data_IF_041282514360
#
_entry.id   IF_041282514360
#
_cell.length_a   1.000
_cell.length_b   1.000
_cell.length_c   1.000
_cell.angle_alpha   90.00
_cell.angle_beta   90.00
_cell.angle_gamma   90.00
#
_symmetry.space_group_name_H-M   'P 1'
#
loop_
_entity.id
_entity.type
_entity.pdbx_description
1 polymer ?
#
# COMPACT_ATOMS: atom_id res chain seq x y z
N UNK A 1 13.44 7.67 -10.24
CA UNK A 1 13.41 6.55 -9.18
C UNK A 1 11.92 6.04 -9.24
N UNK A 2 10.96 4.67 -8.94
CA UNK A 2 9.40 4.93 -9.30
C UNK A 2 9.28 4.86 -7.98
N UNK A 3 8.12 5.68 -7.65
CA UNK A 3 7.70 6.59 -6.11
C UNK A 3 6.21 5.40 -5.85
N UNK A 4 6.46 4.30 -4.81
CA UNK A 4 5.48 3.93 -4.87
C UNK A 4 4.64 4.36 -3.06
N UNK A 5 3.36 5.01 -3.19
CA UNK A 5 2.65 5.32 -2.05
C UNK A 5 1.82 4.14 -1.78
N UNK A 6 1.69 3.95 -0.28
CA UNK A 6 0.97 2.73 0.45
C UNK A 6 -0.07 3.61 1.27
N UNK A 7 -1.45 3.37 0.78
CA UNK A 7 -2.76 3.80 1.83
C UNK A 7 -3.15 2.48 2.56
N UNK A 8 -2.59 2.75 3.89
CA UNK A 8 -2.90 1.76 4.86
C UNK A 8 -1.50 1.54 5.85
N UNK A 9 -1.51 1.61 6.69
CA UNK A 9 0.43 1.29 7.46
C UNK A 9 -0.17 0.12 8.47
N UNK A 10 -1.00 -1.23 8.20
CA UNK A 10 -0.73 -2.60 9.08
C UNK A 10 0.42 -3.21 8.35
N UNK A 11 -0.56 -4.55 8.61
CA UNK A 11 0.61 -5.84 8.24
C UNK A 11 1.00 -5.71 6.76
N UNK A 12 -0.26 -5.50 6.18
CA UNK A 12 0.10 -5.56 4.64
C UNK A 12 0.77 -4.56 4.01
N UNK A 13 0.98 -3.37 4.81
CA UNK A 13 0.87 -1.86 4.02
C UNK A 13 2.66 -1.91 4.32
N UNK A 14 2.84 -2.36 5.84
CA UNK A 14 4.38 -2.14 6.03
C UNK A 14 5.25 -3.45 5.42
N UNK A 15 4.46 -4.96 5.14
CA UNK A 15 5.43 -5.69 4.32
C UNK A 15 5.35 -5.18 2.72
N UNK A 16 4.70 -4.55 2.31
CA UNK A 16 4.77 -4.18 1.07
C UNK A 16 5.60 -2.72 1.02
N UNK A 17 5.70 -1.86 1.75
CA UNK A 17 6.85 -1.17 1.81
C UNK A 17 8.74 -1.61 1.88
N UNK A 18 8.37 -2.50 2.96
CA UNK A 18 9.76 -3.24 2.41
C UNK A 18 10.01 -3.46 1.45
N UNK A 19 9.38 -4.41 0.59
CA UNK A 19 9.46 -5.20 -0.64
C UNK A 19 9.52 -4.30 -1.99
N UNK A 20 8.95 -2.74 -1.43
CA UNK A 20 9.65 -1.65 -2.61
C UNK A 20 10.41 -0.85 -2.41
N UNK A 21 11.04 -1.14 -0.93
CA UNK A 21 12.08 -0.41 -0.59
C UNK A 21 13.33 -1.23 -1.46
N UNK A 22 13.40 -2.87 -1.25
CA UNK A 22 14.00 -3.73 -1.03
C UNK A 22 14.11 -3.95 -2.58
N UNK A 23 12.67 -3.45 -3.94
CA UNK A 23 13.07 -3.35 -5.26
C UNK A 23 13.40 -1.92 -5.63
N UNK A 24 13.57 -1.11 -5.12
CA UNK A 24 14.32 0.69 -5.12
C UNK A 24 13.45 1.30 -5.96
N UNK A 25 12.14 1.37 -4.84
CA UNK A 25 10.72 2.56 -4.88
C UNK A 25 11.31 3.21 -3.63
N UNK A 26 11.12 4.88 -4.13
CA UNK A 26 11.10 5.89 -2.94
C UNK A 26 9.51 5.46 -2.35
N UNK A 27 9.86 5.12 -1.29
CA UNK A 27 8.09 4.70 -0.78
C UNK A 27 7.84 5.40 0.57
N UNK A 28 6.67 6.04 0.49
CA UNK A 28 6.16 6.62 1.18
C UNK A 28 4.58 6.09 2.12
N UNK A 29 4.47 6.05 3.02
CA UNK A 29 3.34 5.01 3.76
C UNK A 29 2.62 6.47 4.41
N UNK A 30 0.85 6.41 3.85
CA UNK A 30 -0.41 6.75 4.55
C UNK A 30 -1.11 6.28 5.26
N UNK A 31 -1.60 6.77 6.65
CA UNK A 31 -2.78 6.07 7.25
C UNK A 31 -3.99 7.26 7.44
N UNK A 32 -5.18 6.68 7.43
CA UNK A 32 -5.94 7.41 7.96
C UNK A 32 -6.16 7.67 9.09
N UNK A 33 -5.92 5.97 9.84
CA UNK A 33 -5.80 6.10 11.33
C UNK A 33 -4.50 6.10 11.70
N UNK A 34 -4.87 5.48 12.98
CA UNK A 34 -3.29 5.44 14.04
C UNK A 34 -2.71 4.15 13.35
N UNK A 35 -1.16 4.83 13.36
CA UNK A 35 -0.15 3.44 12.84
C UNK A 35 -0.11 2.88 14.55
N UNK A 36 -0.08 1.37 14.44
CA UNK A 36 0.48 0.89 15.61
C UNK A 36 2.04 1.24 15.89
N UNK A 37 2.84 1.25 17.10
CA UNK A 37 3.76 1.59 17.85
C UNK A 37 4.73 0.26 17.04
N UNK A 38 4.23 -0.84 16.77
CA UNK A 38 5.34 -2.03 16.03
C UNK A 38 5.80 -1.84 14.45
N UNK A 39 4.31 -0.93 13.90
CA UNK A 39 4.84 -1.05 12.56
C UNK A 39 5.90 0.52 12.80
N UNK A 40 5.37 1.95 13.05
CA UNK A 40 6.15 2.84 13.07
C UNK A 40 7.56 2.56 13.44
N UNK A 41 7.67 1.75 14.12
CA UNK A 41 9.53 1.50 14.96
C UNK A 41 9.80 0.72 13.49
N UNK A 42 9.33 -0.10 12.86
CA UNK A 42 9.64 -0.73 11.72
C UNK A 42 10.01 0.32 10.74
N UNK A 43 9.19 0.96 10.05
CA UNK A 43 9.43 2.15 9.15
C UNK A 43 10.33 3.16 9.60
N UNK A 44 10.45 3.37 10.81
CA UNK A 44 11.39 4.39 11.06
C UNK A 44 12.91 3.69 11.01
N UNK A 45 12.76 2.44 11.41
CA UNK A 45 14.70 1.43 11.69
C UNK A 45 14.75 1.57 10.23
N UNK A 46 14.01 1.52 8.66
CA UNK A 46 14.34 1.29 7.87
C UNK A 46 14.23 2.69 7.00
N UNK A 47 13.90 3.53 7.45
CA UNK A 47 13.91 5.00 6.67
C UNK A 47 12.56 5.16 5.79
N UNK A 48 11.94 4.89 5.83
CA UNK A 48 10.95 5.34 5.20
C UNK A 48 10.14 5.97 5.61
N UNK A 49 9.21 6.90 5.29
CA UNK A 49 8.80 8.38 5.53
C UNK A 49 6.67 7.59 5.56
N UNK A 50 6.32 8.47 7.00
CA UNK A 50 5.45 7.76 6.86
C UNK A 50 4.46 8.94 7.33
N UNK A 51 3.14 8.60 7.50
CA UNK A 51 1.92 9.67 8.15
C UNK A 51 0.64 8.91 8.72
N UNK A 52 -0.11 9.55 9.87
CA UNK A 52 -1.38 8.96 10.89
C UNK A 52 -2.11 9.94 10.44
N UNK A 53 -3.18 9.63 10.73
CA UNK A 53 -4.93 9.97 10.89
C UNK A 53 -4.70 11.29 9.85
N UNK A 54 -4.09 10.70 8.67
CA UNK A 54 -4.21 11.74 7.91
C UNK A 54 -4.24 11.14 6.14
N UNK A 55 -4.65 12.05 5.07
CA UNK A 55 -3.79 11.36 3.74
C UNK A 55 -4.29 12.77 3.28
N UNK A 56 -2.53 13.66 2.97
CA UNK A 56 -2.20 14.16 2.25
C UNK A 56 -2.20 14.43 1.30
N UNK A 57 -2.98 14.81 0.31
CA UNK A 57 -3.08 15.08 -1.17
C UNK A 57 -1.71 14.68 -1.82
N UNK A 58 -1.26 16.09 -1.71
CA UNK A 58 0.08 16.88 -2.00
C UNK A 58 1.28 15.79 -1.88
N UNK A 59 1.30 14.45 -0.76
CA UNK A 59 2.24 13.72 -0.80
C UNK A 59 2.10 12.38 -1.81
N UNK A 60 0.78 12.19 -1.92
CA UNK A 60 -0.05 10.83 -2.67
C UNK A 60 -0.35 11.32 -4.22
N UNK A 61 -0.91 12.45 -4.56
CA UNK A 61 -0.85 12.40 -5.82
C UNK A 61 0.23 12.76 -7.03
N UNK A 62 1.13 12.69 -6.30
CA UNK A 62 2.73 12.47 -6.69
C UNK A 62 3.20 11.16 -7.25
N UNK A 63 2.59 10.39 -6.33
CA UNK A 63 2.69 8.78 -6.98
C UNK A 63 2.93 8.34 -8.20
N UNK A 64 4.10 7.19 -8.57
CA UNK A 64 3.57 6.52 -10.37
C UNK A 64 3.15 5.16 -9.93
N UNK A 65 2.62 4.66 -8.61
CA UNK A 65 1.75 3.73 -8.31
C UNK A 65 1.40 3.81 -6.79
N UNK A 66 0.15 3.19 -6.59
CA UNK A 66 -0.42 3.36 -5.44
C UNK A 66 -0.92 2.14 -5.06
N UNK A 67 -0.53 1.24 -4.12
CA UNK A 67 -1.08 0.43 -3.27
C UNK A 67 -1.55 0.72 -2.35
N UNK A 68 -3.03 0.29 -2.33
CA UNK A 68 -4.41 0.36 -1.28
C UNK A 68 -5.03 -1.11 -0.63
N UNK A 69 -4.77 -0.81 0.47
CA UNK A 69 -5.80 -1.86 1.44
C UNK A 69 -7.09 -1.88 1.26
N UNK A 70 -7.33 -3.08 1.46
CA UNK A 70 -8.80 -3.26 0.63
C UNK A 70 -9.82 -2.82 1.72
N UNK A 71 -9.43 -2.37 2.74
CA UNK A 71 -10.91 -1.44 3.57
C UNK A 71 -11.14 -0.08 2.89
N UNK A 72 -10.38 0.09 2.22
CA UNK A 72 -10.36 1.78 1.41
C UNK A 72 -11.06 1.91 0.44
N UNK A 73 -12.54 2.24 0.16
CA UNK A 73 -13.58 2.15 -0.45
C UNK A 73 -12.80 2.86 -1.90
N UNK A 74 -12.92 2.08 -3.17
CA UNK A 74 -12.71 2.61 -4.69
C UNK A 74 -13.50 4.07 -4.62
N UNK A 75 -14.48 4.50 -4.17
CA UNK A 75 -15.22 5.33 -4.43
C UNK A 75 -14.99 7.01 -3.35
N UNK A 76 -13.57 6.61 -3.05
CA UNK A 76 -13.85 7.99 -1.92
C UNK A 76 -12.79 8.88 -3.18
N UNK A 77 -12.95 10.15 -3.00
CA UNK A 77 -12.39 11.35 -3.54
C UNK A 77 -10.84 11.68 -4.05
N UNK A 78 -10.24 10.77 -3.09
CA UNK A 78 -8.65 10.75 -3.46
C UNK A 78 -8.39 9.54 -4.61
N UNK A 79 -9.03 7.82 -4.47
CA UNK A 79 -8.79 7.14 -5.30
C UNK A 79 -9.44 7.57 -6.37
N UNK A 80 -10.47 8.18 -6.69
CA UNK A 80 -11.21 8.49 -8.18
C UNK A 80 -9.98 9.74 -9.01
N UNK A 81 -9.57 10.27 -8.02
CA UNK A 81 -8.46 11.75 -8.52
C UNK A 81 -7.45 11.00 -8.85
N UNK A 82 -6.88 9.43 -8.30
CA UNK A 82 -5.39 9.12 -8.79
C UNK A 82 -6.01 8.47 -10.18
N UNK A 83 -7.16 7.94 -10.52
CA UNK A 83 -7.78 7.09 -11.38
C UNK A 83 -7.43 8.00 -12.58
N UNK A 84 -8.17 9.45 -12.21
CA UNK A 84 -8.00 10.18 -13.32
C UNK A 84 -7.17 10.87 -13.70
N UNK A 85 -6.30 10.88 -13.17
CA UNK A 85 -4.63 11.26 -13.41
C UNK A 85 -4.04 9.92 -13.88
N UNK A 86 -4.56 8.54 -14.45
CA UNK A 86 -3.87 7.55 -15.10
C UNK A 86 -2.68 6.92 -13.65
N UNK A 87 -2.74 7.60 -12.81
CA UNK A 87 -2.31 6.89 -10.95
C UNK A 87 -2.81 5.21 -11.11
N UNK A 88 -1.60 4.12 -11.29
CA UNK A 88 -2.27 2.86 -11.03
C UNK A 88 -2.35 2.42 -9.51
N UNK A 89 -3.97 2.06 -9.31
CA UNK A 89 -4.12 1.73 -8.11
C UNK A 89 -4.43 0.40 -7.78
N UNK A 90 -3.54 -0.09 -6.87
CA UNK A 90 -3.18 -1.66 -7.10
C UNK A 90 -3.55 -2.27 -5.54
N UNK A 91 -4.08 -3.70 -5.55
CA UNK A 91 -3.97 -4.33 -4.76
C UNK A 91 -2.78 -4.72 -3.70
N UNK A 92 -2.36 -5.13 -2.55
CA UNK A 92 -0.88 -5.95 -2.02
C UNK A 92 -0.68 -7.17 -3.19
N UNK A 93 -1.97 -8.08 -3.07
CA UNK A 93 -1.82 -8.83 -4.14
C UNK A 93 -1.12 -8.94 -5.06
N UNK A 94 -1.92 -7.78 -5.92
CA UNK A 94 -1.29 -7.59 -7.33
C UNK A 94 0.27 -6.71 -7.54
N UNK A 95 0.46 -6.07 -6.39
CA UNK A 95 1.84 -5.40 -6.07
C UNK A 95 2.71 -6.71 -6.22
N UNK A 96 2.51 -7.61 -4.81
CA UNK A 96 4.03 -9.06 -4.22
C UNK A 96 3.55 -9.85 -5.32
N UNK A 97 2.90 -9.91 -6.53
CA UNK A 97 2.41 -10.89 -7.25
C UNK A 97 3.46 -11.15 -8.29
N UNK A 98 3.99 -9.76 -8.87
CA UNK A 98 5.13 -9.41 -9.76
C UNK A 98 6.72 -9.72 -9.49
N UNK A 99 6.51 -9.79 -7.93
CA UNK A 99 8.17 -10.14 -7.42
C UNK A 99 8.29 -11.68 -6.74
N UNK A 100 7.39 -12.48 -7.26
CA UNK A 100 7.63 -14.07 -6.94
C UNK A 100 7.62 -15.05 -8.25
N UNK A 101 7.88 -16.20 -8.08
CA UNK A 101 8.00 -17.08 -9.20
C UNK A 101 7.52 -18.60 -8.75
N UNK A 102 7.04 -18.15 -7.58
CA UNK A 102 6.41 -19.32 -7.08
C UNK A 102 4.66 -19.60 -7.67
N UNK A 103 4.42 -20.55 -7.68
CA UNK A 103 2.83 -21.13 -7.91
C UNK A 103 1.97 -20.27 -6.82
N UNK A 104 1.29 -19.23 -7.46
CA UNK A 104 -0.13 -19.04 -6.96
C UNK A 104 -1.52 -19.75 -6.84
N UNK A 105 -1.96 -19.79 -5.91
CA UNK A 105 -2.96 -20.73 -5.99
C UNK A 105 -4.43 -19.63 -5.00
N UNK A 106 -5.19 -18.87 -5.66
CA UNK A 106 -6.23 -18.22 -5.24
C UNK A 106 -7.87 -18.77 -4.67
N UNK A 107 -7.47 -18.97 -3.93
CA UNK A 107 -9.35 -19.31 -3.08
C UNK A 107 -9.78 -17.93 -2.82
N UNK A 108 -10.91 -18.45 -3.10
CA UNK A 108 -11.95 -16.74 -2.64
C UNK A 108 -13.73 -17.76 -2.34
N UNK A 109 -14.22 -16.73 -2.09
CA UNK A 109 -15.05 -17.51 -1.36
C UNK A 109 -16.01 -16.80 -0.22
N UNK A 110 -17.43 -16.72 0.06
CA UNK A 110 -18.29 -15.81 1.24
C UNK A 110 -17.76 -16.70 2.39
N UNK A 111 -17.78 -18.41 2.17
CA UNK A 111 -17.74 -19.18 3.61
C UNK A 111 -16.42 -20.00 3.00
N UNK A 112 -15.86 -20.71 4.05
CA UNK A 112 -15.17 -22.29 3.35
C UNK A 112 -13.68 -21.59 3.26
N UNK A 113 -13.17 -20.62 3.08
CA UNK A 113 -12.13 -20.34 2.70
C UNK A 113 -10.44 -20.81 3.82
N UNK A 114 -11.43 -21.03 4.95
CA UNK A 114 -9.87 -21.53 5.93
C UNK A 114 -10.08 -22.98 6.17
N UNK A 115 -10.92 -23.72 5.60
CA UNK A 115 -11.55 -25.02 5.92
C UNK A 115 -11.34 -26.21 5.39
#
# INVERSE_FOLDING_TARGET
MTRLVILGGGESGVGTAILGLKKGFEVFVSDNGKIKKKYKDVLEHIGINWEEEKHSKSKILNADVVMKSPGIPDTVPLIVELREKGVPVISEIEFVSKYTDAKIIGITGSNGKTT
#
